data_IF_475817205303
#
_entry.id   IF_475817205303
#
_cell.length_a   1.000
_cell.length_b   1.000
_cell.length_c   1.000
_cell.angle_alpha   90.00
_cell.angle_beta   90.00
_cell.angle_gamma   90.00
#
_symmetry.space_group_name_H-M   'P 1'
#
loop_
_entity.id
_entity.type
_entity.pdbx_description
1 polymer ?
#
# COMPACT_ATOMS: atom_id res chain seq x y z
N UNK A 1 -9.00 -6.18 21.41
CA UNK A 1 -8.52 -7.06 22.77
C UNK A 1 -7.61 -6.23 23.92
N UNK A 2 -7.77 -6.54 25.11
CA UNK A 2 -7.37 -6.21 25.78
C UNK A 2 -5.78 -6.47 26.26
N UNK A 3 -5.02 -7.19 25.94
CA UNK A 3 -3.85 -7.50 25.41
C UNK A 3 -2.85 -7.26 25.28
N UNK A 4 -3.65 -7.07 23.71
CA UNK A 4 -2.71 -6.60 22.57
C UNK A 4 -2.24 -4.81 22.77
N UNK A 5 -0.86 -5.04 22.76
CA UNK A 5 0.29 -3.42 22.96
C UNK A 5 1.01 -3.76 21.57
N UNK A 6 0.57 -2.90 20.55
CA UNK A 6 1.37 -2.68 19.31
C UNK A 6 2.04 -1.30 19.39
N UNK A 7 3.52 -1.86 19.72
CA UNK A 7 4.61 -0.48 19.82
C UNK A 7 4.88 -0.32 18.45
N UNK A 8 5.99 0.47 18.63
CA UNK A 8 7.18 0.98 17.60
C UNK A 8 7.69 -0.01 17.18
N UNK A 9 7.90 -0.67 17.80
CA UNK A 9 8.76 -2.05 17.64
C UNK A 9 8.19 -3.18 16.49
N UNK A 10 7.04 -3.29 16.94
CA UNK A 10 6.07 -4.43 16.01
C UNK A 10 5.83 -3.42 14.39
N UNK A 11 5.78 -2.22 14.73
CA UNK A 11 5.52 -1.54 13.73
C UNK A 11 7.15 -1.61 12.76
N UNK A 12 8.06 -1.58 13.14
CA UNK A 12 9.19 -1.76 12.91
C UNK A 12 9.25 -3.15 11.73
N UNK A 13 9.56 -4.30 12.48
CA UNK A 13 9.19 -5.63 12.74
C UNK A 13 8.26 -5.83 11.10
N UNK A 14 6.70 -5.29 11.13
CA UNK A 14 6.02 -5.34 10.64
C UNK A 14 6.46 -4.51 9.11
N UNK A 15 7.10 -3.27 9.10
CA UNK A 15 7.49 -2.70 7.68
C UNK A 15 8.86 -3.49 7.22
N UNK A 16 9.56 -4.49 7.87
CA UNK A 16 10.90 -5.16 7.24
C UNK A 16 9.91 -6.30 6.67
N UNK A 17 9.17 -6.74 7.58
CA UNK A 17 8.87 -8.05 6.57
C UNK A 17 7.43 -7.27 5.10
N UNK A 18 6.95 -6.21 5.39
CA UNK A 18 5.97 -6.01 4.28
C UNK A 18 7.66 -5.77 2.95
N UNK A 19 8.48 -5.25 3.71
CA UNK A 19 9.67 -4.32 2.62
C UNK A 19 10.40 -5.82 1.84
N UNK A 20 10.40 -7.09 2.53
CA UNK A 20 11.10 -8.19 2.55
C UNK A 20 10.43 -9.08 1.39
N UNK A 21 9.00 -9.53 2.07
CA UNK A 21 8.37 -10.16 1.23
C UNK A 21 7.41 -9.68 -0.09
N UNK A 22 6.38 -8.49 0.47
CA UNK A 22 5.57 -8.63 -0.57
C UNK A 22 6.32 -7.52 -1.38
N UNK A 23 7.68 -6.61 -1.36
CA UNK A 23 8.05 -5.71 -2.06
C UNK A 23 9.41 -6.51 -2.70
N UNK A 24 9.88 -6.68 -1.94
CA UNK A 24 11.35 -7.36 -2.92
C UNK A 24 10.95 -8.49 -3.33
N UNK A 25 10.18 -9.72 -2.96
CA UNK A 25 9.92 -11.13 -3.44
C UNK A 25 8.73 -10.92 -4.19
N UNK A 26 7.64 -10.81 -4.24
CA UNK A 26 6.74 -10.53 -5.02
C UNK A 26 6.27 -9.47 -6.26
N UNK A 27 6.64 -8.07 -5.34
CA UNK A 27 6.21 -6.98 -6.42
C UNK A 27 8.08 -6.62 -7.26
N UNK A 28 9.29 -6.51 -7.03
CA UNK A 28 10.32 -6.11 -7.34
C UNK A 28 10.37 -7.36 -7.95
N UNK A 29 11.09 -8.94 -7.81
CA UNK A 29 11.16 -9.73 -8.33
C UNK A 29 10.11 -10.60 -9.17
N UNK A 30 9.12 -11.27 -8.48
CA UNK A 30 8.24 -11.84 -9.29
C UNK A 30 7.35 -11.27 -10.39
N UNK A 31 7.32 -9.81 -9.74
CA UNK A 31 6.54 -8.56 -10.79
C UNK A 31 6.86 -8.11 -11.76
N UNK A 32 8.05 -7.86 -11.52
CA UNK A 32 9.36 -6.79 -12.06
C UNK A 32 10.23 -7.68 -13.44
N UNK A 33 10.47 -9.14 -12.73
CA UNK A 33 11.43 -9.73 -13.38
C UNK A 33 10.80 -10.91 -14.24
N UNK A 34 10.26 -11.81 -13.39
CA UNK A 34 9.61 -13.35 -13.87
C UNK A 34 8.06 -13.06 -14.79
N UNK A 35 7.34 -12.60 -13.73
CA UNK A 35 6.37 -12.22 -14.80
C UNK A 35 5.65 -10.85 -14.59
N UNK A 36 5.99 -9.52 -15.30
CA UNK A 36 6.02 -8.46 -15.71
C UNK A 36 4.17 -8.28 -16.27
N UNK A 37 3.50 -9.08 -16.35
CA UNK A 37 2.15 -9.01 -16.84
C UNK A 37 0.89 -9.56 -15.70
N UNK A 38 1.60 -9.69 -14.42
CA UNK A 38 1.24 -9.84 -13.06
C UNK A 38 0.20 -8.99 -13.03
N UNK A 39 -0.28 -9.07 -11.81
CA UNK A 39 -0.77 -7.89 -10.47
C UNK A 39 0.18 -7.61 -9.50
N UNK A 40 0.31 -5.65 -9.11
CA UNK A 40 1.39 -6.02 -8.92
C UNK A 40 1.06 -7.00 -7.00
N UNK A 41 1.92 -7.27 -6.66
CA UNK A 41 1.62 -7.91 -4.78
C UNK A 41 1.75 -6.62 -4.03
N UNK A 42 0.98 -6.34 -3.35
CA UNK A 42 1.02 -5.11 -1.86
C UNK A 42 -0.15 -5.33 -1.19
N UNK A 43 -0.11 -4.23 -0.73
CA UNK A 43 -1.26 -3.43 0.10
C UNK A 43 -1.94 -3.43 -0.67
N UNK A 44 -3.79 -3.56 -0.48
CA UNK A 44 -5.26 -3.41 -1.47
C UNK A 44 -5.43 -2.29 -0.90
N UNK A 45 -4.43 -1.27 -2.34
CA UNK A 45 -4.80 -0.02 -1.68
C UNK A 45 -6.64 0.92 -1.31
N UNK A 46 -7.75 0.24 -2.05
CA UNK A 46 -9.12 0.11 -1.55
C UNK A 46 -9.33 -0.27 -0.35
N UNK A 47 -8.76 -1.78 0.69
CA UNK A 47 -8.86 -2.05 1.72
C UNK A 47 -7.97 -0.86 3.14
N UNK A 48 -7.55 -0.57 2.58
CA UNK A 48 -6.65 0.69 3.43
C UNK A 48 -7.59 1.31 4.49
N UNK A 49 -8.76 1.82 3.84
CA UNK A 49 -9.15 3.06 4.99
C UNK A 49 -10.23 2.18 5.53
N UNK A 50 -10.52 0.56 5.16
CA UNK A 50 -11.13 -0.11 6.33
C UNK A 50 -10.66 -0.99 6.84
N UNK A 51 -9.21 -1.12 6.98
CA UNK A 51 -8.55 -1.94 8.25
C UNK A 51 -9.03 -1.49 9.51
N UNK A 52 -9.61 -0.18 9.81
CA UNK A 52 -10.26 0.20 11.46
C UNK A 52 -11.25 -0.73 11.40
N UNK A 53 -12.09 -0.71 10.53
CA UNK A 53 -13.77 -1.44 10.79
C UNK A 53 -13.43 -2.85 10.49
N UNK A 54 -12.11 -3.36 10.07
CA UNK A 54 -12.33 -4.90 9.73
C UNK A 54 -11.69 -5.54 11.12
N UNK A 55 -10.74 -4.50 12.09
CA UNK A 55 -10.87 -4.56 13.13
C UNK A 55 -11.67 -4.89 14.44
N UNK A 56 -12.26 -3.59 14.19
CA UNK A 56 -13.15 -3.36 15.40
C UNK A 56 -14.69 -4.61 14.70
N UNK A 57 -14.98 -5.23 13.84
CA UNK A 57 -15.54 -6.37 13.40
C UNK A 57 -15.25 -7.40 14.60
N UNK A 58 -13.78 -7.94 15.02
CA UNK A 58 -13.44 -8.77 15.11
C UNK A 58 -12.69 -9.83 14.36
N UNK A 59 -12.50 -9.57 13.08
CA UNK A 59 -11.38 -10.04 12.37
C UNK A 59 -10.55 -10.69 12.34
N UNK A 60 -10.02 -11.98 12.24
CA UNK A 60 -8.48 -12.24 12.28
C UNK A 60 -7.63 -11.76 10.79
N UNK A 61 -6.47 -11.19 11.18
CA UNK A 61 -5.56 -10.95 10.11
C UNK A 61 -5.40 -12.09 9.40
N UNK A 62 -4.92 -13.45 9.88
CA UNK A 62 -4.91 -14.89 9.77
C UNK A 62 -6.18 -15.50 8.81
N UNK A 63 -7.42 -15.21 9.36
CA UNK A 63 -8.43 -15.98 9.35
C UNK A 63 -8.69 -14.93 7.48
N UNK A 64 -8.40 -14.01 8.01
CA UNK A 64 -8.95 -13.16 6.44
C UNK A 64 -7.81 -13.32 5.21
N UNK A 65 -6.68 -13.49 5.61
CA UNK A 65 -5.64 -14.01 4.49
C UNK A 65 -5.73 -15.43 4.24
N UNK A 66 -6.36 -15.98 5.03
CA UNK A 66 -6.79 -17.85 4.61
C UNK A 66 -7.85 -17.36 3.56
N UNK A 67 -8.77 -16.82 3.95
CA UNK A 67 -10.26 -16.53 2.99
C UNK A 67 -9.86 -15.61 1.84
N UNK A 68 -9.13 -15.15 1.69
CA UNK A 68 -8.58 -14.17 0.65
C UNK A 68 -8.02 -15.28 -0.71
N UNK A 69 -7.24 -16.27 0.27
CA UNK A 69 -6.52 -16.81 -0.60
C UNK A 69 -7.16 -18.30 -1.24
N UNK A 70 -7.96 -18.48 -0.65
CA UNK A 70 -8.92 -19.49 -0.94
C UNK A 70 -9.92 -18.86 -2.01
N UNK A 71 -10.58 -17.81 -2.04
CA UNK A 71 -11.47 -17.12 -2.72
C UNK A 71 -10.63 -16.57 -3.76
N UNK A 72 -9.53 -15.84 -3.46
CA UNK A 72 -8.70 -15.52 -4.75
C UNK A 72 -8.07 -17.36 -5.64
N UNK A 73 -8.18 -18.16 -5.31
CA UNK A 73 -7.59 -19.20 -6.28
C UNK A 73 -8.85 -19.78 -6.64
N UNK A 74 -9.85 -19.74 -5.96
CA UNK A 74 -11.28 -20.16 -6.56
C UNK A 74 -11.70 -19.19 -7.72
N UNK A 75 -11.95 -17.84 -7.79
CA UNK A 75 -12.00 -17.07 -8.93
C UNK A 75 -10.83 -17.22 -9.95
N UNK A 76 -9.30 -17.66 -9.59
CA UNK A 76 -8.21 -17.79 -10.74
C UNK A 76 -8.81 -19.04 -11.04
N UNK A 77 -9.25 -20.37 -10.39
CA UNK A 77 -9.34 -21.44 -11.09
C UNK A 77 -10.70 -21.48 -12.58
N UNK A 78 -11.98 -20.51 -11.94
CA UNK A 78 -13.60 -20.41 -12.40
C UNK A 78 -12.87 -19.16 -13.66
N UNK A 79 -11.37 -18.65 -13.50
CA UNK A 79 -11.83 -17.43 -14.90
C UNK A 79 -12.78 -16.34 -14.80
N UNK A 80 -13.17 -15.57 -13.23
CA UNK A 80 -14.19 -14.78 -12.49
C UNK A 80 -13.22 -13.59 -12.50
N UNK A 81 -11.69 -13.15 -12.41
CA UNK A 81 -11.50 -11.90 -12.87
C UNK A 81 -11.75 -11.03 -14.20
N UNK A 82 -11.39 -11.81 -15.35
CA UNK A 82 -12.09 -10.79 -16.55
C UNK A 82 -13.88 -11.32 -16.65
N UNK A 83 -14.72 -11.98 -15.77
CA UNK A 83 -16.21 -11.71 -15.97
C UNK A 83 -16.06 -10.47 -14.84
N UNK A 84 -15.38 -10.35 -13.37
CA UNK A 84 -16.15 -9.48 -12.99
C UNK A 84 -15.85 -7.65 -13.39
N UNK A 85 -14.54 -7.75 -13.99
CA UNK A 85 -13.97 -7.08 -14.88
C UNK A 85 -14.81 -6.52 -15.81
N UNK A 86 -15.82 -7.23 -16.80
CA UNK A 86 -16.75 -6.99 -17.70
C UNK A 86 -17.87 -6.61 -17.08
N UNK A 87 -18.50 -6.97 -15.82
CA UNK A 87 -19.67 -6.72 -15.50
C UNK A 87 -19.45 -5.18 -14.40
N UNK A 88 -18.31 -4.57 -14.47
CA UNK A 88 -18.16 -3.69 -13.84
C UNK A 88 -18.20 -2.68 -14.96
N UNK A 89 -19.69 -2.07 -15.09
CA UNK A 89 -19.07 -0.66 -16.07
C UNK A 89 -17.90 0.54 -16.48
N UNK A 90 -17.91 1.10 -17.15
CA UNK A 90 -16.87 2.45 -17.76
C UNK A 90 -17.17 3.05 -16.75
N UNK A 91 -18.21 3.25 -16.39
CA UNK A 91 -18.90 4.43 -15.81
C UNK A 91 -18.85 4.43 -13.90
N UNK A 92 -18.85 3.05 -13.64
CA UNK A 92 -18.20 2.56 -12.13
C UNK A 92 -17.18 2.73 -12.03
N UNK A 93 -15.80 1.86 -12.72
CA UNK A 93 -14.59 2.10 -12.95
C UNK A 93 -13.94 3.52 -12.67
N UNK A 94 -14.70 4.75 -14.01
CA UNK A 94 -14.46 5.59 -13.49
C UNK A 94 -14.63 6.73 -12.60
N UNK A 95 -15.66 5.96 -11.88
CA UNK A 95 -16.23 7.13 -10.70
C UNK A 95 -15.43 6.32 -9.42
N UNK A 96 -15.37 5.02 -9.24
CA UNK A 96 -14.21 4.74 -8.53
C UNK A 96 -12.66 5.13 -8.30
N UNK A 97 -12.10 5.58 -9.71
CA UNK A 97 -10.85 5.50 -9.69
C UNK A 97 -11.28 7.59 -9.28
N UNK A 98 -11.69 8.01 -9.58
CA UNK A 98 -12.02 9.58 -9.21
C UNK A 98 -11.94 9.57 -7.46
N UNK A 99 -12.75 8.64 -7.22
CA UNK A 99 -13.02 8.28 -5.48
C UNK A 99 -11.98 7.96 -4.99
N UNK A 100 -11.14 6.78 -4.57
CA UNK A 100 -9.72 6.61 -4.58
C UNK A 100 -8.71 7.56 -5.16
N UNK A 101 -8.90 8.39 -6.19
CA UNK A 101 -7.63 9.35 -6.59
C UNK A 101 -7.97 10.81 -5.46
N UNK A 102 -9.29 10.87 -5.09
CA UNK A 102 -9.46 12.19 -4.17
C UNK A 102 -9.10 11.83 -2.71
N UNK A 103 -9.80 10.61 -2.39
CA UNK A 103 -9.22 10.19 -1.09
C UNK A 103 -8.04 9.50 -0.97
N UNK A 104 -7.24 9.21 -1.85
CA UNK A 104 -6.01 9.01 -1.89
C UNK A 104 -4.99 10.42 -1.35
N UNK A 105 -5.39 11.50 -2.29
CA UNK A 105 -4.95 12.56 -2.49
C UNK A 105 -4.78 13.41 -0.93
N UNK A 106 -6.52 13.44 -0.38
CA UNK A 106 -7.07 14.02 0.55
C UNK A 106 -6.27 13.71 2.31
N UNK A 107 -5.86 12.34 2.18
CA UNK A 107 -4.98 11.08 3.11
C UNK A 107 -3.74 11.72 2.58
N UNK A 108 -2.80 12.25 1.57
CA UNK A 108 -1.45 12.15 1.68
C UNK A 108 -1.38 13.63 2.28
N UNK A 109 -2.22 14.27 1.83
CA UNK A 109 -2.24 16.13 1.99
C UNK A 109 -1.93 15.75 3.62
N UNK A 110 -2.69 15.31 4.02
CA UNK A 110 -3.18 15.14 5.83
C UNK A 110 -1.55 14.65 5.88
N UNK A 111 -1.81 13.56 5.53
CA UNK A 111 -0.53 12.90 6.26
C UNK A 111 1.03 14.03 6.47
N UNK A 112 0.88 14.72 5.27
CA UNK A 112 2.56 15.52 4.98
C UNK A 112 2.46 16.80 5.97
N UNK A 113 1.00 17.08 6.05
CA UNK A 113 0.98 18.76 7.02
C UNK A 113 0.98 17.80 8.47
N UNK A 114 0.46 17.12 9.24
CA UNK A 114 0.68 16.74 9.93
C UNK A 114 1.87 16.36 10.70
N UNK A 115 2.78 15.59 9.22
CA UNK A 115 4.67 15.34 9.87
C UNK A 115 5.10 16.85 9.94
N UNK A 116 4.88 17.73 9.12
CA UNK A 116 5.43 19.07 9.04
C UNK A 116 4.59 19.45 10.30
N UNK A 117 3.98 19.93 10.67
CA UNK A 117 3.88 20.45 12.04
C UNK A 117 3.86 19.93 13.18
N UNK A 118 4.07 18.40 12.97
CA UNK A 118 4.71 17.47 14.17
C UNK A 118 6.21 17.47 14.62
N UNK A 119 7.09 17.84 13.96
CA UNK A 119 8.05 18.18 13.53
C UNK A 119 8.80 19.42 15.09
N UNK A 120 9.48 18.83 16.22
CA UNK A 120 9.60 19.36 17.36
C UNK A 120 11.22 18.83 17.20
N UNK A 121 11.60 19.77 17.72
CA UNK A 121 13.04 19.37 18.45
C UNK A 121 13.60 20.46 19.45
N UNK A 122 14.30 20.39 20.32
CA UNK A 122 15.01 20.95 21.47
C UNK A 122 15.14 22.45 21.73
N UNK A 123 15.39 22.78 19.61
CA UNK A 123 15.27 24.33 19.61
C UNK A 123 14.08 24.56 18.74
N UNK A 124 13.18 23.62 18.42
CA UNK A 124 12.12 24.16 17.35
C UNK A 124 11.02 23.08 18.01
N UNK A 125 9.90 24.48 18.33
CA UNK A 125 8.59 24.33 19.16
C UNK A 125 8.00 23.20 18.12
N UNK A 126 7.05 22.46 18.11
CA UNK A 126 5.98 22.10 17.44
C UNK A 126 5.18 23.01 16.91
N UNK A 127 4.76 22.74 15.42
CA UNK A 127 4.27 23.66 13.97
C UNK A 127 5.01 24.77 13.72
N UNK A 128 5.91 24.67 14.03
CA UNK A 128 6.85 25.91 13.88
C UNK A 128 7.15 25.56 12.22
N UNK A 129 7.48 24.35 12.10
CA UNK A 129 7.83 23.56 10.82
C UNK A 129 6.57 23.53 9.63
N UNK A 130 5.30 23.46 9.90
CA UNK A 130 3.98 23.33 9.14
C UNK A 130 4.78 23.94 7.16
N UNK A 131 5.23 24.97 7.77
CA UNK A 131 5.74 25.60 6.40
C UNK A 131 6.36 24.84 5.32
N UNK A 132 7.20 23.73 5.58
CA UNK A 132 8.00 23.02 4.79
C UNK A 132 7.42 21.78 4.15
N UNK A 133 5.92 21.11 4.78
CA UNK A 133 5.05 20.31 4.21
C UNK A 133 4.69 21.04 2.72
N UNK A 134 4.12 22.54 3.30
CA UNK A 134 3.51 22.88 1.95
C UNK A 134 4.25 23.42 1.07
N UNK A 135 5.77 23.29 1.30
CA UNK A 135 7.15 23.68 -0.15
C UNK A 135 7.42 22.61 -0.49
N UNK A 136 7.33 21.41 0.06
CA UNK A 136 7.44 20.11 -0.27
C UNK A 136 6.38 19.37 -1.56
N UNK A 137 5.19 20.07 -0.64
CA UNK A 137 4.08 19.91 -1.83
C UNK A 137 4.02 20.49 -3.02
N UNK A 138 3.99 21.96 -2.68
CA UNK A 138 4.54 23.09 -4.37
C UNK A 138 5.36 22.55 -5.42
N UNK A 139 6.70 22.13 -4.79
CA UNK A 139 7.94 21.79 -5.81
C UNK A 139 7.64 20.43 -6.36
N UNK A 140 6.70 19.29 -5.37
CA UNK A 140 6.32 18.21 -6.13
C UNK A 140 5.47 18.54 -6.98
N UNK A 141 4.20 19.39 -7.01
CA UNK A 141 3.58 19.55 -8.13
C UNK A 141 4.20 20.09 -8.97
N UNK A 142 5.16 20.87 -9.15
CA UNK A 142 5.25 21.95 -10.23
C UNK A 142 6.53 20.40 -10.87
N UNK A 143 7.22 19.77 -10.58
CA UNK A 143 8.09 18.85 -10.45
C UNK A 143 7.42 17.71 -11.23
N UNK A 144 6.10 17.31 -11.13
CA UNK A 144 5.44 16.35 -11.83
C UNK A 144 4.68 16.71 -13.01
N UNK A 145 4.41 18.24 -13.27
CA UNK A 145 3.95 18.79 -14.37
C UNK A 145 4.75 19.18 -15.23
N UNK A 146 6.13 19.14 -15.14
CA UNK A 146 7.26 19.55 -16.02
C UNK A 146 7.76 18.22 -16.09
N UNK A 147 7.46 17.27 -15.57
CA UNK A 147 7.91 15.23 -15.89
C UNK A 147 6.88 14.96 -16.89
N UNK A 148 5.37 15.42 -16.24
CA UNK A 148 4.21 14.97 -17.05
C UNK A 148 4.60 16.09 -18.82
N UNK A 149 5.25 16.89 -18.76
CA UNK A 149 5.18 18.17 -20.31
C UNK A 149 6.47 17.88 -21.05
N UNK A 150 7.27 16.94 -20.77
CA UNK A 150 8.49 16.30 -21.26
C UNK A 150 8.47 14.59 -21.11
N UNK A 151 7.16 14.18 -20.96
CA UNK A 151 6.31 12.89 -21.33
C UNK A 151 7.36 11.71 -20.65
N UNK A 152 8.13 11.95 -18.88
CA UNK A 152 9.10 10.95 -18.18
C UNK A 152 7.84 11.05 -17.27
N UNK A 153 6.69 10.77 -17.30
CA UNK A 153 5.69 10.78 -16.09
C UNK A 153 6.34 9.61 -15.43
N UNK A 154 6.83 8.46 -15.61
CA UNK A 154 7.12 6.98 -15.16
C UNK A 154 8.49 7.55 -14.29
N UNK A 155 9.23 8.76 -14.12
CA UNK A 155 10.17 9.46 -13.62
C UNK A 155 9.71 9.81 -12.15
N UNK A 156 8.30 10.12 -12.03
CA UNK A 156 7.69 11.02 -11.06
C UNK A 156 7.85 10.26 -9.52
N UNK A 157 8.00 9.76 -9.92
CA UNK A 157 8.07 8.86 -8.20
C UNK A 157 9.13 9.02 -7.70
N UNK A 158 10.26 8.48 -7.98
CA UNK A 158 11.51 8.49 -7.48
C UNK A 158 12.21 9.93 -7.57
N UNK A 159 11.99 11.04 -8.69
CA UNK A 159 12.46 12.22 -8.70
C UNK A 159 11.62 13.14 -7.49
N UNK A 160 10.50 12.66 -7.73
CA UNK A 160 10.09 13.44 -6.93
C UNK A 160 9.96 13.46 -5.00
N UNK A 161 10.02 12.32 -4.93
CA UNK A 161 10.71 11.37 -3.52
C UNK A 161 12.02 11.73 -3.05
N UNK A 162 13.08 11.84 -4.16
CA UNK A 162 14.29 12.39 -3.57
C UNK A 162 14.62 13.88 -3.29
N UNK A 163 13.61 14.61 -4.21
CA UNK A 163 13.30 16.07 -4.76
C UNK A 163 13.02 16.56 -3.17
N UNK A 164 11.85 16.07 -2.43
CA UNK A 164 10.97 16.14 -1.69
C UNK A 164 11.93 15.93 -0.54
N UNK A 165 12.89 14.71 -0.05
CA UNK A 165 13.56 14.45 0.69
C UNK A 165 14.82 15.95 0.88
N UNK A 166 15.65 16.38 -0.22
CA UNK A 166 16.21 17.09 -0.11
C UNK A 166 16.07 18.47 0.57
N UNK A 167 14.38 18.61 -0.10
CA UNK A 167 14.29 20.13 0.28
C UNK A 167 13.58 20.41 1.05
N UNK A 168 13.25 18.80 2.20
CA UNK A 168 13.27 18.61 3.27
C UNK A 168 14.58 18.54 4.86
N UNK A 169 15.39 18.49 4.29
CA UNK A 169 16.62 18.73 4.94
C UNK A 169 17.41 19.79 4.79
N UNK A 170 17.28 20.29 3.74
CA UNK A 170 18.03 21.90 3.77
C UNK A 170 16.85 22.84 4.28
N UNK A 171 15.74 22.91 4.34
CA UNK A 171 14.55 23.44 4.98
C UNK A 171 14.70 22.99 6.55
N UNK A 172 15.37 22.16 7.14
CA UNK A 172 15.55 21.91 8.72
C UNK A 172 15.11 21.02 8.58
N UNK A 173 14.44 19.89 8.29
CA UNK A 173 13.50 19.00 9.00
C UNK A 173 14.54 17.86 9.25
N UNK A 174 15.90 18.01 9.22
CA UNK A 174 16.88 16.98 9.21
C UNK A 174 17.67 16.71 10.40
N UNK A 175 17.32 18.07 11.45
CA UNK A 175 17.77 18.43 12.86
C UNK A 175 17.73 17.42 13.93
N UNK A 176 17.51 15.97 13.85
CA UNK A 176 17.12 14.90 14.48
C UNK A 176 17.24 13.48 14.16
N UNK A 177 17.34 13.53 13.02
CA UNK A 177 16.95 12.23 12.37
C UNK A 177 18.12 10.91 13.23
N UNK A 178 17.75 10.55 14.06
CA UNK A 178 18.53 9.53 14.72
C UNK A 178 18.25 7.99 14.27
N UNK A 179 19.40 7.76 13.75
CA UNK A 179 19.48 5.79 13.06
C UNK A 179 19.13 5.08 14.31
N UNK A 180 18.20 4.41 14.84
CA UNK A 180 17.87 4.36 16.56
C UNK A 180 17.66 2.61 15.91
N UNK A 181 17.09 2.60 14.29
CA UNK A 181 16.74 1.00 13.80
C UNK A 181 17.59 0.24 13.58
N UNK A 182 18.26 -0.56 14.12
CA UNK A 182 19.42 -1.29 13.49
C UNK A 182 19.14 -1.98 12.32
N UNK A 183 20.03 -2.24 11.38
CA UNK A 183 19.83 -3.34 10.21
C UNK A 183 19.90 -4.81 10.97
N UNK A 184 18.27 -4.93 9.82
CA UNK A 184 18.33 -6.71 10.23
C UNK A 184 17.16 -6.79 9.65
N UNK A 185 16.90 -8.69 9.92
CA UNK A 185 16.09 -9.14 8.90
C UNK A 185 14.62 -9.45 9.87
N UNK A 186 13.36 -9.68 9.15
CA UNK A 186 12.56 -9.39 10.18
C UNK A 186 12.64 -10.88 10.86
N UNK A 187 11.69 -11.14 11.62
CA UNK A 187 11.30 -12.83 12.40
C UNK A 187 10.03 -13.25 11.06
N UNK A 188 10.82 -14.75 10.48
CA UNK A 188 10.26 -15.40 9.67
C UNK A 188 9.19 -16.30 10.08
N UNK A 189 9.49 -16.10 11.23
CA UNK A 189 8.62 -17.66 12.01
C UNK A 189 7.07 -17.30 11.55
N UNK A 190 6.31 -17.73 10.98
CA UNK A 190 4.92 -17.69 11.11
C UNK A 190 4.05 -17.86 12.39
N UNK A 191 4.20 -18.96 13.42
CA UNK A 191 3.78 -18.74 14.78
C UNK A 191 4.63 -17.61 15.79
N UNK A 192 5.63 -16.77 15.32
CA UNK A 192 5.74 -15.27 15.89
C UNK A 192 4.40 -14.80 15.63
N UNK A 193 4.36 -14.33 14.54
CA UNK A 193 3.56 -13.36 13.66
C UNK A 193 1.51 -14.11 14.12
N UNK A 194 1.51 -14.97 13.46
CA UNK A 194 0.03 -15.53 13.98
C UNK A 194 -0.51 -16.75 15.29
N UNK A 195 0.35 -16.98 15.63
CA UNK A 195 0.55 -18.60 16.76
C UNK A 195 0.42 -17.81 18.60
N UNK A 196 1.24 -16.31 18.55
CA UNK A 196 1.92 -15.82 19.43
C UNK A 196 0.71 -15.21 20.43
N UNK A 197 0.42 -14.91 21.41
CA UNK A 197 -0.28 -14.34 22.29
C UNK A 197 0.55 -13.21 23.02
N UNK A 198 1.66 -13.22 22.83
CA UNK A 198 2.99 -12.06 23.55
C UNK A 198 3.97 -11.73 22.55
N UNK A 199 3.75 -12.31 21.40
CA UNK A 199 5.23 -11.42 20.54
C UNK A 199 4.16 -11.39 19.00
N UNK A 200 4.43 -10.72 17.88
CA UNK A 200 3.94 -11.02 16.54
C UNK A 200 2.64 -9.66 17.02
N UNK A 201 1.60 -9.58 16.41
CA UNK A 201 0.70 -9.67 16.34
C UNK A 201 -0.47 -9.53 17.78
N UNK A 202 0.23 -10.26 18.59
CA UNK A 202 -0.83 -10.81 19.97
C UNK A 202 -2.03 -11.71 19.49
N UNK A 203 -2.54 -11.92 18.86
CA UNK A 203 -3.86 -12.61 18.84
C UNK A 203 -4.23 -14.06 18.71
N UNK A 204 -3.14 -14.73 19.08
CA UNK A 204 -3.13 -16.49 19.26
C UNK A 204 -3.70 -16.77 17.71
N UNK A 205 -4.13 -18.06 17.70
CA UNK A 205 -4.60 -18.80 16.44
C UNK A 205 -6.11 -18.00 16.26
N UNK A 206 -6.88 -18.41 15.02
CA UNK A 206 -8.19 -17.99 14.40
C UNK A 206 -8.75 -19.18 15.06
N UNK A 207 -9.98 -18.70 15.49
CA UNK A 207 -11.41 -19.69 15.92
C UNK A 207 -12.21 -19.79 14.75
N UNK A 208 -13.32 -20.41 14.61
CA UNK A 208 -14.40 -20.42 14.19
C UNK A 208 -15.00 -19.12 13.35
N UNK A 209 -15.35 -18.12 14.70
CA UNK A 209 -15.77 -16.51 15.00
C UNK A 209 -15.32 -15.76 14.13
N UNK A 210 -13.87 -15.58 14.03
CA UNK A 210 -12.69 -14.85 13.35
C UNK A 210 -12.82 -15.16 11.73
N UNK A 211 -13.36 -16.74 11.92
CA UNK A 211 -13.26 -16.55 9.95
C UNK A 211 -15.20 -16.41 9.75
N UNK A 212 -16.04 -16.61 10.50
CA UNK A 212 -17.45 -15.67 10.41
C UNK A 212 -17.23 -13.95 10.05
N UNK A 213 -16.55 -13.30 10.99
CA UNK A 213 -16.48 -12.25 11.24
C UNK A 213 -15.67 -11.46 9.83
N UNK A 214 -14.43 -12.45 9.47
CA UNK A 214 -13.44 -12.34 8.17
C UNK A 214 -14.13 -12.01 7.16
N UNK A 215 -15.10 -13.24 7.28
CA UNK A 215 -16.21 -13.22 5.88
C UNK A 215 -16.65 -12.21 4.56
N UNK A 216 -17.27 -11.59 5.30
CA UNK A 216 -17.41 -10.23 4.25
C UNK A 216 -16.98 -9.51 3.64
N UNK A 217 -15.51 -9.36 4.30
CA UNK A 217 -14.35 -8.33 4.22
C UNK A 217 -13.64 -9.33 3.16
N UNK A 218 -13.01 -10.50 3.54
CA UNK A 218 -12.61 -11.70 2.24
C UNK A 218 -13.32 -11.85 1.05
N UNK A 219 -14.68 -11.55 0.41
CA UNK A 219 -15.71 -11.23 -0.57
C UNK A 219 -15.21 -9.98 -0.88
N UNK A 220 -15.25 -9.04 -0.26
CA UNK A 220 -14.93 -7.58 -0.69
C UNK A 220 -13.75 -7.35 -1.11
N UNK A 221 -12.64 -8.16 -0.38
CA UNK A 221 -11.72 -7.85 -1.17
C UNK A 221 -11.03 -8.26 -2.23
N UNK A 222 -11.54 -9.78 -2.64
CA UNK A 222 -11.41 -10.09 -3.72
C UNK A 222 -12.45 -9.56 -4.87
N UNK A 223 -13.67 -9.17 -4.42
CA UNK A 223 -14.08 -8.38 -5.30
C UNK A 223 -13.76 -7.10 -5.55
N UNK A 224 -12.67 -6.12 -5.16
CA UNK A 224 -12.34 -5.54 -5.32
C UNK A 224 -10.87 -5.40 -6.01
N UNK A 225 -10.48 -6.40 -6.43
CA UNK A 225 -9.54 -7.03 -7.26
C UNK A 225 -9.67 -6.43 -8.57
N UNK A 226 -10.59 -6.62 -9.33
CA UNK A 226 -11.08 -6.25 -10.21
C UNK A 226 -10.56 -4.60 -10.74
N UNK A 227 -11.74 -3.89 -10.03
CA UNK A 227 -11.24 -2.34 -10.14
C UNK A 227 -9.65 -1.96 -9.65
N UNK A 228 -9.08 -2.73 -8.89
CA UNK A 228 -8.09 -2.30 -8.05
C UNK A 228 -6.74 -2.49 -9.92
N UNK A 229 -6.94 -4.18 -10.34
CA UNK A 229 -6.13 -3.91 -11.36
C UNK A 229 -6.58 -3.06 -12.32
N UNK A 230 -7.71 -2.38 -12.80
CA UNK A 230 -8.27 -1.73 -13.57
C UNK A 230 -7.28 -0.46 -13.79
N UNK A 231 -7.39 0.35 -12.30
CA UNK A 231 -6.94 1.18 -12.21
C UNK A 231 -5.46 1.09 -12.39
N UNK A 232 -4.79 -0.10 -11.96
CA UNK A 232 -3.34 0.25 -12.17
C UNK A 232 -2.78 -0.44 -13.75
N UNK A 233 -3.74 -1.10 -14.39
CA UNK A 233 -3.69 -1.10 -15.70
C UNK A 233 -3.48 0.34 -16.63
N UNK A 234 -5.02 1.10 -16.23
CA UNK A 234 -4.68 2.60 -16.79
C UNK A 234 -3.53 3.13 -16.67
N UNK A 235 -3.27 3.27 -15.17
CA UNK A 235 -2.15 4.09 -14.73
C UNK A 235 -0.99 3.71 -15.68
N UNK A 236 -0.40 2.49 -15.84
CA UNK A 236 0.50 1.76 -16.82
C UNK A 236 0.38 2.40 -18.30
N UNK A 237 -0.68 2.47 -19.09
CA UNK A 237 -1.19 2.73 -20.28
C UNK A 237 -0.83 4.15 -20.30
N UNK A 238 -1.50 4.90 -19.33
CA UNK A 238 -1.04 6.60 -19.15
C UNK A 238 0.90 7.18 -19.16
N UNK A 239 1.10 6.17 -18.70
CA UNK A 239 2.60 6.51 -18.07
C UNK A 239 3.59 6.15 -18.37
N UNK A 240 3.24 4.54 -19.83
CA UNK A 240 4.54 4.10 -19.79
C UNK A 240 4.67 4.65 -21.04
N UNK A 241 6.41 4.57 -22.01
CA UNK A 241 6.62 4.66 -23.12
C UNK A 241 6.39 4.14 -23.92
N UNK A 242 5.38 4.58 -25.60
CA UNK A 242 5.10 3.61 -26.61
C UNK A 242 5.98 2.39 -26.70
N UNK A 243 5.39 1.24 -27.22
CA UNK A 243 5.55 0.04 -27.26
C UNK A 243 6.16 -0.77 -26.19
N UNK A 244 5.40 -1.04 -25.10
CA UNK A 244 5.76 -1.50 -23.90
C UNK A 244 4.31 -2.17 -23.91
N UNK A 245 4.00 -2.56 -24.58
CA UNK A 245 2.94 -3.89 -24.38
C UNK A 245 2.45 -4.93 -23.96
N UNK A 246 3.99 -5.61 -23.74
CA UNK A 246 4.35 -6.80 -23.12
C UNK A 246 4.59 -6.96 -21.76
N UNK A 247 4.40 -5.78 -21.41
CA UNK A 247 4.23 -5.78 -19.94
C UNK A 247 3.63 -4.82 -18.92
N UNK A 248 2.61 -4.70 -19.61
CA UNK A 248 1.25 -4.51 -19.29
C UNK A 248 0.51 -5.11 -18.80
N UNK A 249 -0.08 -5.22 -17.35
CA UNK A 249 -0.83 -6.05 -16.55
C UNK A 249 -2.10 -6.51 -17.36
N UNK A 250 -2.52 -8.06 -16.97
CA UNK A 250 -3.40 -8.83 -17.78
C UNK A 250 -3.77 -9.36 -16.55
N UNK A 251 -5.31 -9.05 -16.40
CA UNK A 251 -6.39 -9.89 -15.09
C UNK A 251 -5.88 -10.82 -15.04
N UNK A 252 -6.02 -12.05 -16.34
CA UNK A 252 -5.83 -13.23 -16.64
C UNK A 252 -4.49 -13.95 -16.53
N UNK A 253 -3.39 -12.99 -17.45
CA UNK A 253 -2.30 -13.49 -16.67
C UNK A 253 -1.23 -13.46 -15.46
N UNK A 254 -2.33 -13.72 -14.47
CA UNK A 254 -1.71 -14.35 -12.88
C UNK A 254 -2.05 -15.55 -12.98
N UNK A 255 -2.70 -16.45 -14.57
CA UNK A 255 -2.52 -18.01 -14.17
C UNK A 255 -2.23 -18.51 -15.28
N UNK A 256 -0.67 -18.66 -16.31
CA UNK A 256 -0.36 -19.17 -16.50
C UNK A 256 1.25 -19.26 -16.41
#
# INVERSE_FOLDING_TARGET
>A
WDHVNLGKDFAIEVARVEMLIPALLFCVLASGFINPKANLAGNHGPMIPLIGTIALAGAHPLALAILIGVFGLLLSFLKGGSKLVNLTSEGTAGGLLIFLGLTGTMSQINSIQEWAVGLQSSTVEAGSMGYVGLIVLAVTIALYAFLAKVNKRWLAIPVCAFTGLIIALVLGAGFDIKFVTETGLPNLNPVYWWGSTEEGWMLGLPNMEHFIASLPFAILAVAMWSPDFLGHRIFQELNYPKKTEKVLMDVDDTMT
#
